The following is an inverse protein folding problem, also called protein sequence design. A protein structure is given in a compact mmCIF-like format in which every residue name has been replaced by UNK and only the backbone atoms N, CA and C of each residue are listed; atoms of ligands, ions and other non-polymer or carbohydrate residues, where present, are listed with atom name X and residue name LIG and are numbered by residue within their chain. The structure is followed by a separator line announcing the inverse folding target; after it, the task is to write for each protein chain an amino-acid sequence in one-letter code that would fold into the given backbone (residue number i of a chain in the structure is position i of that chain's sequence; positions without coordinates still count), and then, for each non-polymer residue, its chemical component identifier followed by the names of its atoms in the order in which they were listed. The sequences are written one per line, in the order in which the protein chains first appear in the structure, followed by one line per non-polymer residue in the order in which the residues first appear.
data_IF_433180627872
#
_entry.id   IF_433180627872
#
_cell.length_a   1.000
_cell.length_b   1.000
_cell.length_c   1.000
_cell.angle_alpha   90.00
_cell.angle_beta   90.00
_cell.angle_gamma   90.00
#
_symmetry.space_group_name_H-M   'P 1'
#
loop_
_entity.id
_entity.type
_entity.pdbx_description
1 polymer ?
#
# COMPACT_ATOMS: atom_id res chain seq x y z
N UNK A 1 -37.67 22.16 -0.86
CA UNK A 1 -37.94 20.94 -1.27
C UNK A 1 -36.49 20.18 -2.54
N UNK A 2 -35.93 20.95 -2.53
CA UNK A 2 -34.99 20.28 -3.50
C UNK A 2 -33.87 20.21 -3.21
N UNK A 3 -33.31 20.99 -2.03
CA UNK A 3 -31.75 21.17 -1.15
C UNK A 3 -31.44 19.75 -0.92
N UNK A 4 -32.25 19.15 -0.19
CA UNK A 4 -32.18 18.24 0.98
C UNK A 4 -31.37 16.86 0.12
N UNK A 5 -32.35 16.43 -1.26
CA UNK A 5 -31.91 15.31 -2.18
C UNK A 5 -30.49 15.46 -2.28
N UNK A 6 -30.01 17.12 -2.94
CA UNK A 6 -28.58 16.62 -3.39
C UNK A 6 -27.99 16.34 -2.42
N UNK A 7 -27.69 17.04 -1.04
CA UNK A 7 -27.12 16.21 0.39
C UNK A 7 -27.19 14.76 0.35
N UNK A 8 -28.15 13.91 0.22
CA UNK A 8 -28.27 12.61 0.58
C UNK A 8 -27.08 12.06 -0.42
N UNK A 9 -27.09 12.36 -2.03
CA UNK A 9 -26.06 11.91 -3.39
C UNK A 9 -24.87 11.97 -2.48
N UNK A 10 -24.39 13.32 -1.82
CA UNK A 10 -22.86 12.95 -1.46
C UNK A 10 -22.90 11.59 0.33
N UNK A 11 -23.71 11.34 0.58
CA UNK A 11 -23.61 10.45 1.47
C UNK A 11 -23.85 9.44 0.99
N UNK A 12 -24.44 8.85 -0.13
CA UNK A 12 -24.09 7.70 -0.71
C UNK A 12 -22.73 7.29 -1.11
N UNK A 13 -22.24 8.67 -1.71
CA UNK A 13 -20.15 8.11 -2.37
C UNK A 13 -19.70 7.77 -0.78
N UNK A 14 -20.26 7.07 -0.03
CA UNK A 14 -19.39 6.07 1.25
C UNK A 14 -17.84 6.14 0.85
N UNK A 15 -17.44 7.28 1.27
CA UNK A 15 -15.74 7.12 1.75
C UNK A 15 -16.16 6.70 2.69
N UNK A 16 -15.05 5.43 2.78
CA UNK A 16 -14.97 4.46 3.58
C UNK A 16 -13.47 5.16 4.57
N UNK A 17 -13.92 5.24 5.90
CA UNK A 17 -13.19 5.14 6.56
C UNK A 17 -11.61 4.31 6.36
N UNK A 18 -11.10 4.59 5.31
CA UNK A 18 -9.90 4.21 5.15
C UNK A 18 -8.69 5.10 5.81
N UNK A 19 -7.88 3.93 6.22
CA UNK A 19 -6.48 4.85 6.90
C UNK A 19 -6.27 5.46 5.67
N UNK A 20 -5.86 7.05 5.33
CA UNK A 20 -5.75 7.85 4.29
C UNK A 20 -5.34 6.98 2.87
N UNK A 21 -5.92 6.80 1.76
CA UNK A 21 -5.09 5.73 0.89
C UNK A 21 -4.15 7.00 0.50
N UNK A 22 -2.62 6.98 -0.11
CA UNK A 22 -1.32 7.49 0.12
C UNK A 22 -1.50 8.39 -1.75
N UNK A 23 -1.40 9.49 -1.33
CA UNK A 23 -2.34 10.00 -2.38
C UNK A 23 -1.64 10.18 -4.09
N UNK A 24 -0.07 9.35 -3.69
CA UNK A 24 0.47 8.71 -4.80
C UNK A 24 -0.25 7.54 -5.47
N UNK A 25 -0.86 6.57 -5.02
CA UNK A 25 -0.95 5.28 -4.97
C UNK A 25 -2.66 5.22 -4.51
N UNK A 26 -3.21 4.24 -5.62
CA UNK A 26 -4.63 3.93 -5.85
C UNK A 26 -5.00 2.66 -4.90
N UNK A 27 -5.85 2.57 -4.06
CA UNK A 27 -6.70 1.36 -2.69
C UNK A 27 -8.21 1.21 -3.56
N UNK A 28 -7.75 -0.17 -3.56
CA UNK A 28 -8.97 -0.75 -3.67
C UNK A 28 -9.47 -2.04 -2.80
N UNK A 29 -10.18 -1.76 -1.15
CA UNK A 29 -10.41 -2.52 -0.10
C UNK A 29 -9.04 -2.30 0.43
N UNK A 30 -8.48 -4.01 0.71
CA UNK A 30 -7.05 -3.95 1.62
C UNK A 30 -6.12 -3.89 0.53
N UNK A 31 -6.16 -3.35 -0.92
CA UNK A 31 -4.78 -3.74 -2.07
C UNK A 31 -4.40 -1.84 -2.48
N UNK A 32 -3.38 -2.27 -2.02
CA UNK A 32 -2.31 -0.66 -2.16
C UNK A 32 -1.74 -0.73 -3.23
N UNK A 33 -2.03 -0.44 -4.24
CA UNK A 33 -1.61 0.27 -5.82
C UNK A 33 -0.72 1.54 -5.69
N UNK A 34 0.55 1.11 -5.44
CA UNK A 34 1.78 2.19 -5.87
C UNK A 34 2.93 1.70 -7.31
N UNK A 35 2.44 1.07 -8.14
CA UNK A 35 3.04 0.71 -9.21
C UNK A 35 3.20 1.72 -10.17
N UNK A 36 4.60 1.98 -10.47
CA UNK A 36 4.87 2.80 -12.08
C UNK A 36 4.82 4.45 -11.43
N UNK A 37 5.00 4.56 -10.63
CA UNK A 37 4.64 6.33 -9.93
C UNK A 37 6.02 6.97 -9.84
N UNK A 38 7.20 6.28 -10.46
CA UNK A 38 8.28 6.69 -9.88
C UNK A 38 8.86 7.37 -8.30
N UNK A 39 8.03 6.43 -7.92
CA UNK A 39 8.25 6.78 -5.67
C UNK A 39 9.75 6.43 -5.62
N UNK A 40 10.41 7.41 -4.96
CA UNK A 40 11.67 7.26 -4.02
C UNK A 40 11.78 7.21 -2.70
N UNK A 41 12.22 6.34 -1.97
CA UNK A 41 11.42 5.95 -0.56
C UNK A 41 11.89 7.30 0.74
N UNK A 42 11.81 8.29 -0.06
CA UNK A 42 11.20 9.86 0.53
C UNK A 42 10.13 9.71 0.00
N UNK A 43 9.00 9.62 -0.75
CA UNK A 43 7.94 9.77 -1.11
C UNK A 43 7.30 8.64 -0.72
N UNK A 44 7.27 7.82 0.05
CA UNK A 44 6.61 7.12 0.55
C UNK A 44 6.22 7.14 1.84
N UNK A 45 4.86 7.35 2.49
CA UNK A 45 4.55 7.18 4.35
C UNK A 45 5.54 6.23 4.75
N UNK A 46 5.54 7.12 6.33
CA UNK A 46 6.44 6.29 7.01
C UNK A 46 5.44 4.66 7.40
N UNK A 47 4.20 4.45 7.54
CA UNK A 47 3.76 3.40 7.17
C UNK A 47 2.70 3.30 6.47
N UNK A 48 2.11 2.08 6.46
CA UNK A 48 0.72 1.75 5.54
C UNK A 48 -0.20 1.46 6.91
N UNK A 49 -1.77 1.28 6.11
CA UNK A 49 -2.36 0.83 6.90
C UNK A 49 -2.75 -0.72 7.03
N UNK A 50 -2.74 -1.04 8.76
CA UNK A 50 -2.56 -2.87 9.04
C UNK A 50 -3.32 -3.36 8.64
N UNK A 51 -4.71 -3.10 7.85
CA UNK A 51 -5.09 -3.65 7.01
C UNK A 51 -4.85 -3.87 5.54
N UNK A 52 -3.65 -3.67 4.98
CA UNK A 52 -3.09 -3.90 3.88
C UNK A 52 -3.09 -5.38 3.63
N UNK A 53 -3.61 -5.88 2.49
CA UNK A 53 -3.16 -7.10 2.26
C UNK A 53 -2.25 -7.60 1.47
N UNK A 54 -2.66 -6.54 0.20
CA UNK A 54 -1.66 -6.21 -0.66
C UNK A 54 -0.76 -4.74 -0.96
N UNK A 55 0.48 -4.85 -1.36
CA UNK A 55 1.19 -3.75 -1.45
C UNK A 55 1.85 -3.65 -2.71
N UNK A 56 1.83 -2.88 -3.85
CA UNK A 56 2.63 -3.39 -4.90
C UNK A 56 3.26 -1.84 -5.17
N UNK A 57 4.76 -2.04 -4.90
CA UNK A 57 5.90 -0.57 -5.53
C UNK A 57 6.50 -1.05 -6.46
N UNK A 58 6.18 -2.46 -7.25
CA UNK A 58 7.21 -2.07 -8.12
C UNK A 58 6.94 -1.12 -9.17
N UNK A 59 8.36 -1.15 -10.37
CA UNK A 59 8.39 -0.14 -11.41
C UNK A 59 8.23 1.05 -10.95
N UNK A 60 9.41 1.49 -9.81
CA UNK A 60 9.52 2.73 -9.22
C UNK A 60 10.91 2.91 -8.89
N UNK A 61 11.51 4.05 -8.38
CA UNK A 61 13.00 4.52 -8.49
C UNK A 61 13.04 4.31 -7.06
N UNK A 62 12.82 2.92 -6.49
CA UNK A 62 12.92 2.40 -5.31
C UNK A 62 13.90 1.84 -5.22
N UNK A 63 15.24 1.99 -4.34
CA UNK A 63 16.79 1.25 -4.29
C UNK A 63 16.38 0.57 -3.09
N UNK A 64 15.34 0.56 -2.15
CA UNK A 64 15.38 0.39 -0.94
C UNK A 64 14.31 0.48 -0.36
N UNK A 65 13.58 -0.02 0.37
CA UNK A 65 12.04 0.30 1.17
C UNK A 65 12.88 1.10 2.42
N UNK A 66 12.14 1.95 3.28
CA UNK A 66 12.00 2.35 4.05
C UNK A 66 11.77 1.88 5.59
N UNK A 67 12.94 1.31 6.46
CA UNK A 67 12.41 1.11 7.60
C UNK A 67 11.72 1.35 8.59
N UNK A 68 10.52 0.54 9.12
CA UNK A 68 9.11 0.76 9.70
C UNK A 68 8.14 0.87 8.60
N UNK A 69 7.93 0.26 7.38
CA UNK A 69 7.40 0.56 6.41
C UNK A 69 6.19 -0.77 6.59
N UNK A 70 6.82 -1.45 6.68
CA UNK A 70 5.99 -3.01 6.71
C UNK A 70 5.81 -3.22 8.51
N UNK A 71 6.15 -2.65 9.10
CA UNK A 71 5.91 -2.92 10.84
C UNK A 71 4.29 -3.23 11.03
N UNK A 72 3.90 -2.29 10.43
CA UNK A 72 2.47 -1.67 10.85
C UNK A 72 1.19 -3.07 10.19
N UNK A 73 2.15 -3.24 8.88
CA UNK A 73 1.49 -4.33 8.05
C UNK A 73 1.20 -5.88 8.38
N UNK A 74 0.50 -5.87 9.36
CA UNK A 74 -0.26 -7.44 10.08
C UNK A 74 -0.43 -8.47 8.90
N UNK A 75 -1.79 -7.28 8.38
CA UNK A 75 -2.41 -8.30 7.42
C UNK A 75 -1.58 -8.50 6.04
N UNK A 76 -0.49 -8.61 5.66
CA UNK A 76 0.16 -8.23 4.24
C UNK A 76 0.61 -9.77 3.85
N UNK A 77 -0.15 -9.61 2.78
CA UNK A 77 0.33 -11.64 2.36
C UNK A 77 1.32 -10.99 0.96
N UNK A 78 0.69 -10.53 0.29
CA UNK A 78 1.79 -10.04 -1.20
C UNK A 78 2.40 -8.73 -1.31
N UNK A 79 3.72 -8.99 -1.27
CA UNK A 79 4.47 -7.73 -1.62
C UNK A 79 5.12 -7.40 -2.92
N UNK A 80 4.50 -6.44 -3.75
CA UNK A 80 5.07 -6.76 -5.26
C UNK A 80 6.58 -5.31 -5.09
N UNK A 81 7.98 -5.95 -5.04
CA UNK A 81 8.79 -5.01 -5.50
C UNK A 81 9.94 -5.19 -6.01
N UNK A 82 10.24 -4.66 -7.30
CA UNK A 82 11.13 -5.17 -8.53
C UNK A 82 12.40 -3.79 -7.88
N UNK A 83 13.37 -4.63 -7.80
CA UNK A 83 14.10 -4.01 -7.58
C UNK A 83 15.17 -3.84 -8.53
N UNK A 84 15.84 -2.80 -9.35
CA UNK A 84 16.55 -3.22 -10.72
C UNK A 84 17.66 -4.28 -10.31
N UNK A 85 18.07 -5.23 -11.35
CA UNK A 85 18.44 -6.57 -10.80
C UNK A 85 19.78 -6.98 -10.49
N UNK A 86 20.23 -7.23 -9.40
CA UNK A 86 21.08 -8.43 -8.89
C UNK A 86 20.72 -8.93 -7.97
N UNK A 87 20.72 -10.06 -7.97
CA UNK A 87 20.65 -11.44 -7.34
C UNK A 87 19.08 -11.67 -6.84
N UNK A 88 18.24 -12.72 -7.84
CA UNK A 88 17.84 -13.69 -7.16
C UNK A 88 16.70 -13.61 -5.72
N UNK A 89 16.66 -12.52 -5.42
CA UNK A 89 15.20 -13.02 -4.16
C UNK A 89 13.87 -12.73 -4.77
N UNK A 90 13.49 -12.95 -6.33
CA UNK A 90 12.29 -12.88 -6.89
C UNK A 90 11.47 -14.12 -6.30
N UNK A 91 11.82 -15.17 -5.15
CA UNK A 91 10.92 -16.12 -5.10
C UNK A 91 10.82 -16.50 -3.18
N UNK A 92 11.29 -15.99 -2.55
CA UNK A 92 11.21 -16.54 -0.96
C UNK A 92 10.76 -15.37 0.16
N UNK A 93 10.11 -14.69 0.13
CA UNK A 93 9.16 -13.76 1.17
C UNK A 93 8.15 -14.16 1.09
N UNK A 94 7.25 -14.93 1.20
CA UNK A 94 6.35 -15.24 1.94
C UNK A 94 6.46 -14.69 2.96
N UNK A 95 5.47 -13.93 3.80
CA UNK A 95 5.42 -13.25 5.02
C UNK A 95 5.73 -14.27 6.00
N UNK A 96 6.71 -14.93 6.17
CA UNK A 96 6.60 -15.90 7.28
C UNK A 96 7.16 -15.08 8.29
N UNK A 97 6.58 -15.48 9.83
CA UNK A 97 7.26 -14.88 10.56
C UNK A 97 8.52 -15.96 10.95
N UNK A 98 9.69 -15.03 10.87
CA UNK A 98 10.91 -16.22 11.49
C UNK A 98 10.48 -15.80 13.28
N UNK A 99 10.05 -16.85 13.46
CA UNK A 99 9.86 -17.49 14.81
C UNK A 99 11.66 -17.57 15.06
N UNK A 100 12.40 -17.13 16.51
CA UNK A 100 13.57 -17.73 16.96
C UNK A 100 13.82 -19.37 17.32
N UNK A 101 14.48 -20.19 16.70
CA UNK A 101 15.15 -21.17 17.30
C UNK A 101 16.06 -20.35 18.14
#
# INVERSE_FOLDING_TARGET
MKMFLLMCLLLLFGGQRSSACPHLCSCHGSQVDCSSRSLTASSLPSSFSAGTSELRLHNNLLTTLPNGLLDDLTSLRFLFFLMPASSIFSILCPVYPLSPL
#
